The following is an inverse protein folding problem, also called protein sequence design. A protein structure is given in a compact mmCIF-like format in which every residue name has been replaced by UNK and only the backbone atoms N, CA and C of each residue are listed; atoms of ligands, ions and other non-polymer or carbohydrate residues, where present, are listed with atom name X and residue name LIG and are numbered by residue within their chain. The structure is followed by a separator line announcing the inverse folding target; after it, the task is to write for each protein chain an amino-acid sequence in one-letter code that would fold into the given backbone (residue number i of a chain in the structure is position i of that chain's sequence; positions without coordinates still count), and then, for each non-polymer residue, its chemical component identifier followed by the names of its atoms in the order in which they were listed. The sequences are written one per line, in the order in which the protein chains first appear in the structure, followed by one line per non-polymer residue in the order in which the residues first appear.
data_IF_373688199564
#
_entry.id   IF_373688199564
#
_cell.length_a   1.000
_cell.length_b   1.000
_cell.length_c   1.000
_cell.angle_alpha   90.00
_cell.angle_beta   90.00
_cell.angle_gamma   90.00
#
_symmetry.space_group_name_H-M   'P 1'
#
loop_
_entity.id
_entity.type
_entity.pdbx_description
1 polymer ?
#
# COMPACT_ATOMS: atom_id res chain seq x y z
N UNK A 1 20.68 18.62 -36.04
CA UNK A 1 19.50 18.10 -35.42
C UNK A 1 19.83 16.96 -34.26
N UNK A 2 20.02 16.69 -33.84
CA UNK A 2 20.64 15.23 -33.29
C UNK A 2 19.11 14.19 -32.68
N UNK A 3 19.07 13.02 -33.91
CA UNK A 3 17.93 12.08 -33.27
C UNK A 3 18.45 11.23 -32.27
N UNK A 4 18.64 11.92 -31.08
CA UNK A 4 18.87 10.68 -29.85
C UNK A 4 18.00 10.07 -30.50
N UNK A 5 18.71 8.39 -30.20
CA UNK A 5 17.79 7.15 -30.54
C UNK A 5 16.71 6.90 -29.43
N UNK A 6 15.66 6.67 -29.34
CA UNK A 6 14.10 6.43 -28.93
C UNK A 6 15.03 5.12 -27.56
N UNK A 7 16.06 4.66 -28.41
CA UNK A 7 16.11 3.28 -27.12
C UNK A 7 17.58 4.05 -25.56
N UNK A 8 17.63 5.11 -26.23
CA UNK A 8 18.73 5.51 -25.58
C UNK A 8 18.12 6.59 -24.31
N UNK A 9 17.29 7.28 -25.25
CA UNK A 9 15.90 7.94 -24.10
C UNK A 9 15.24 7.59 -23.53
N UNK A 10 15.01 5.93 -23.49
CA UNK A 10 14.20 5.04 -22.85
C UNK A 10 14.95 4.33 -21.54
N UNK A 11 16.28 4.31 -21.87
CA UNK A 11 17.10 3.91 -21.19
C UNK A 11 17.32 5.41 -19.66
N UNK A 12 17.60 6.77 -20.15
CA UNK A 12 17.61 7.34 -19.17
C UNK A 12 16.70 7.54 -18.20
N UNK A 13 15.13 8.08 -19.17
CA UNK A 13 14.31 8.00 -18.39
C UNK A 13 13.92 6.95 -17.13
N UNK A 14 14.01 5.42 -17.52
CA UNK A 14 14.16 4.87 -16.68
C UNK A 14 14.88 4.73 -15.39
N UNK A 15 16.10 5.74 -15.85
CA UNK A 15 16.76 5.55 -14.44
C UNK A 15 16.23 6.79 -14.36
N UNK A 16 16.11 7.69 -14.36
CA UNK A 16 15.28 8.92 -13.60
C UNK A 16 14.46 8.80 -12.99
N UNK A 17 13.14 7.95 -13.10
CA UNK A 17 12.14 7.35 -12.96
C UNK A 17 12.28 6.41 -11.83
N UNK A 18 13.88 5.80 -11.52
CA UNK A 18 14.04 4.84 -10.58
C UNK A 18 14.69 5.90 -9.18
N UNK A 19 15.11 7.05 -9.64
CA UNK A 19 15.88 7.67 -8.83
C UNK A 19 14.87 8.34 -7.98
N UNK A 20 14.04 8.92 -8.97
CA UNK A 20 12.81 9.96 -8.16
C UNK A 20 11.87 9.01 -7.54
N UNK A 21 11.76 7.60 -7.54
CA UNK A 21 11.00 6.92 -7.14
C UNK A 21 11.50 6.25 -5.68
N UNK A 22 13.07 5.76 -5.93
CA UNK A 22 13.73 5.47 -4.16
C UNK A 22 13.88 6.75 -3.60
N UNK A 23 14.14 7.97 -4.51
CA UNK A 23 14.11 8.86 -3.32
C UNK A 23 12.98 10.07 -3.00
N UNK A 24 11.71 9.95 -3.32
CA UNK A 24 10.87 10.81 -3.40
C UNK A 24 9.33 9.29 -3.12
N UNK A 25 9.51 8.66 -3.53
CA UNK A 25 8.34 7.92 -3.02
C UNK A 25 8.28 6.60 -1.78
N UNK A 26 9.53 5.68 -1.96
CA UNK A 26 9.74 4.60 -1.38
C UNK A 26 10.33 4.54 0.05
N UNK A 27 10.50 6.42 0.93
CA UNK A 27 10.58 6.54 2.15
C UNK A 27 9.21 6.57 2.54
N UNK A 28 8.30 6.89 1.87
CA UNK A 28 6.85 7.57 2.59
C UNK A 28 6.36 5.76 2.56
N UNK A 29 6.42 5.02 1.98
CA UNK A 29 6.18 3.88 1.17
C UNK A 29 6.44 2.65 2.88
N UNK A 30 7.96 2.99 3.08
CA UNK A 30 8.76 2.28 3.83
C UNK A 30 7.96 2.94 5.44
N UNK A 31 7.98 4.26 5.64
CA UNK A 31 7.22 4.50 6.98
C UNK A 31 5.85 4.52 7.17
N UNK A 32 5.41 4.44 6.00
CA UNK A 32 3.79 3.35 6.15
C UNK A 32 3.57 2.10 6.36
N UNK A 33 4.52 0.92 5.67
CA UNK A 33 5.19 -0.17 5.78
C UNK A 33 5.31 -0.48 7.43
N UNK A 34 6.17 0.44 7.91
CA UNK A 34 6.76 0.19 9.56
C UNK A 34 5.56 0.65 10.44
N UNK A 35 5.07 1.39 10.30
CA UNK A 35 3.55 1.43 10.63
C UNK A 35 2.62 0.39 10.90
N UNK A 36 2.33 -0.37 9.93
CA UNK A 36 1.68 -0.91 9.93
C UNK A 36 2.00 -2.26 10.38
N UNK A 37 3.23 -2.60 10.05
CA UNK A 37 4.31 -3.89 10.48
C UNK A 37 3.93 -3.65 11.76
N UNK A 38 4.08 -2.39 12.44
CA UNK A 38 3.94 -2.09 14.48
C UNK A 38 2.36 -3.06 14.65
N UNK A 39 1.30 -1.85 14.25
CA UNK A 39 0.25 -2.14 14.60
C UNK A 39 -0.44 -3.47 14.54
N UNK A 40 0.00 -4.18 13.46
CA UNK A 40 0.06 -6.01 13.25
C UNK A 40 0.46 -6.84 14.56
N UNK A 41 1.82 -6.74 14.64
CA UNK A 41 2.54 -6.59 15.73
C UNK A 41 1.67 -6.99 17.12
N UNK A 42 1.44 -5.71 17.45
CA UNK A 42 1.00 -5.02 18.52
C UNK A 42 -0.20 -5.79 18.94
N UNK A 43 -0.94 -6.08 17.41
CA UNK A 43 -2.33 -6.74 17.80
C UNK A 43 -2.30 -8.11 17.96
N UNK A 44 -0.65 -8.81 17.27
CA UNK A 44 -0.27 -10.15 17.49
C UNK A 44 -0.41 -10.61 18.84
N UNK A 45 0.27 -9.88 19.64
CA UNK A 45 0.65 -9.84 20.85
C UNK A 45 -0.79 -10.06 21.92
N UNK A 46 -1.37 -9.33 21.55
CA UNK A 46 -2.51 -9.12 22.16
C UNK A 46 -3.94 -10.12 21.86
N UNK A 47 -3.55 -10.52 20.44
CA UNK A 47 -4.57 -11.51 20.00
C UNK A 47 -4.19 -12.53 19.63
N UNK A 48 -4.13 -13.67 20.03
CA UNK A 48 -3.64 -15.49 19.42
C UNK A 48 -4.28 -15.35 18.46
N UNK A 49 -3.45 -15.02 17.24
CA UNK A 49 -4.08 -15.43 15.62
C UNK A 49 -3.91 -16.82 15.26
N UNK A 50 -3.09 -17.53 16.36
CA UNK A 50 -3.04 -19.17 16.28
C UNK A 50 -4.47 -20.02 16.11
N UNK A 51 -5.21 -18.78 17.64
CA UNK A 51 -6.15 -19.64 17.86
C UNK A 51 -7.20 -18.79 17.44
N UNK A 52 -7.26 -17.78 16.44
CA UNK A 52 -8.48 -17.22 15.86
C UNK A 52 -8.65 -17.91 14.37
N UNK A 53 -7.23 -18.19 13.72
CA UNK A 53 -7.28 -18.93 12.48
C UNK A 53 -7.91 -19.98 12.77
N UNK A 54 -7.11 -21.39 13.84
CA UNK A 54 -7.23 -22.30 14.36
C UNK A 54 -9.48 -22.27 14.52
N UNK A 55 -10.13 -21.43 15.19
CA UNK A 55 -10.79 -21.41 15.34
C UNK A 55 -12.19 -21.09 14.12
N UNK A 56 -11.37 -20.32 13.16
CA UNK A 56 -12.07 -19.54 11.86
C UNK A 56 -11.79 -21.04 11.23
N UNK A 57 -10.69 -21.76 10.41
CA UNK A 57 -10.71 -22.58 9.55
C UNK A 57 -11.57 -24.16 10.27
N UNK A 58 -11.73 -24.36 11.46
CA UNK A 58 -12.46 -25.25 12.22
C UNK A 58 -14.02 -25.31 11.86
N UNK A 59 -14.38 -24.29 12.16
CA UNK A 59 -15.76 -23.84 12.19
C UNK A 59 -16.57 -23.24 11.27
N UNK A 60 -15.80 -22.47 10.64
CA UNK A 60 -16.56 -21.62 9.61
C UNK A 60 -15.83 -21.15 8.12
N UNK A 61 -14.85 -21.94 7.77
CA UNK A 61 -13.84 -21.53 5.76
C UNK A 61 -14.91 -23.09 5.31
N UNK A 62 -14.93 -24.23 6.25
CA UNK A 62 -15.44 -25.17 5.28
C UNK A 62 -16.80 -25.07 5.00
N UNK A 63 -18.13 -24.35 5.76
CA UNK A 63 -19.22 -24.19 5.21
C UNK A 63 -20.19 -22.96 4.51
N UNK A 64 -19.66 -21.62 4.12
CA UNK A 64 -20.12 -21.18 3.23
C UNK A 64 -19.04 -19.43 3.61
N UNK A 65 -18.98 -18.92 2.30
CA UNK A 65 -18.22 -17.62 2.41
C UNK A 65 -18.81 -15.90 3.10
N UNK A 66 -19.96 -16.43 3.60
CA UNK A 66 -21.02 -15.74 4.60
C UNK A 66 -20.84 -15.93 5.98
N UNK A 67 -20.28 -17.25 6.12
CA UNK A 67 -19.72 -17.31 7.39
C UNK A 67 -18.85 -16.79 8.27
N UNK A 68 -17.79 -16.61 7.24
CA UNK A 68 -16.53 -15.91 7.50
C UNK A 68 -16.59 -14.75 7.78
N UNK A 69 -17.34 -13.96 7.35
CA UNK A 69 -17.49 -12.95 7.65
C UNK A 69 -18.15 -12.34 8.89
N UNK A 70 -19.38 -12.87 9.20
CA UNK A 70 -19.69 -12.66 10.32
C UNK A 70 -19.08 -13.50 11.63
N UNK A 71 -18.30 -14.65 11.65
CA UNK A 71 -17.00 -14.81 12.19
C UNK A 71 -15.78 -13.74 12.47
N UNK A 72 -15.67 -13.13 11.71
CA UNK A 72 -14.48 -11.95 11.71
C UNK A 72 -15.56 -10.83 12.08
N UNK A 73 -16.58 -10.12 11.84
CA UNK A 73 -17.35 -9.20 12.23
C UNK A 73 -17.57 -9.37 14.10
N UNK A 74 -18.07 -10.89 14.32
CA UNK A 74 -18.49 -10.93 15.67
C UNK A 74 -16.95 -11.08 16.54
N UNK A 75 -15.86 -11.36 16.02
CA UNK A 75 -14.42 -11.39 16.66
C UNK A 75 -13.91 -9.63 16.93
N UNK A 76 -14.49 -9.10 16.15
CA UNK A 76 -14.24 -7.88 16.04
C UNK A 76 -14.76 -6.75 16.80
N UNK A 77 -16.04 -7.41 17.10
CA UNK A 77 -16.90 -6.54 18.17
C UNK A 77 -16.91 -6.99 19.62
N UNK A 78 -16.53 -8.65 19.79
CA UNK A 78 -16.00 -8.72 21.29
C UNK A 78 -14.58 -8.31 21.32
N UNK A 79 -13.68 -7.79 20.21
CA UNK A 79 -12.15 -7.73 20.27
C UNK A 79 -11.93 -6.21 21.35
N UNK A 80 -10.85 -5.95 22.29
CA UNK A 80 -10.66 -5.30 23.13
C UNK A 80 -10.68 -3.43 22.48
N UNK A 81 -11.14 -2.76 22.85
CA UNK A 81 -11.32 -1.33 22.35
C UNK A 81 -9.43 -1.19 21.52
N UNK A 82 -8.61 -0.82 22.37
CA UNK A 82 -7.22 -0.67 21.74
C UNK A 82 -7.12 -1.81 20.30
N UNK A 83 -7.45 -2.81 20.22
CA UNK A 83 -7.47 -3.60 19.46
C UNK A 83 -8.20 -3.12 18.10
N UNK A 84 -9.38 -2.51 18.35
CA UNK A 84 -10.86 -2.24 17.18
C UNK A 84 -9.85 -0.89 17.12
N UNK A 85 -9.48 0.04 17.93
CA UNK A 85 -9.33 1.48 17.14
C UNK A 85 -8.12 0.92 16.23
N UNK A 86 -6.82 0.14 16.72
CA UNK A 86 -5.61 -0.48 15.74
C UNK A 86 -5.89 -0.94 14.22
N UNK A 87 -6.89 -1.65 14.42
CA UNK A 87 -7.51 -2.38 13.25
C UNK A 87 -8.61 -1.29 12.46
N UNK A 88 -9.13 -0.34 12.92
CA UNK A 88 -9.46 0.81 11.95
C UNK A 88 -8.69 1.56 11.97
N UNK A 89 -7.37 1.84 12.05
CA UNK A 89 -6.50 3.06 11.78
C UNK A 89 -5.43 2.19 11.08
N UNK A 90 -5.40 0.88 11.03
CA UNK A 90 -4.52 0.32 9.88
C UNK A 90 -5.12 -0.13 8.86
N UNK A 91 -6.52 0.06 8.43
CA UNK A 91 -7.61 0.17 7.30
C UNK A 91 -7.29 1.43 6.48
N UNK A 92 -7.67 2.37 7.64
CA UNK A 92 -7.83 3.90 6.68
C UNK A 92 -6.87 4.13 6.30
N UNK A 93 -5.29 4.05 7.15
CA UNK A 93 -4.04 3.71 6.49
C UNK A 93 -3.98 3.07 4.82
N UNK A 94 -4.30 1.90 5.23
CA UNK A 94 -3.99 1.22 3.72
C UNK A 94 -4.92 1.82 2.71
N UNK A 95 -6.29 2.49 3.19
CA UNK A 95 -6.97 3.22 1.96
C UNK A 95 -5.88 4.26 1.41
N UNK A 96 -5.34 5.15 2.41
CA UNK A 96 -5.47 6.03 1.71
C UNK A 96 -3.69 5.75 1.28
N UNK A 97 -3.07 4.76 1.46
CA UNK A 97 -1.96 3.91 0.88
C UNK A 97 -1.98 3.84 -0.46
N UNK A 98 -3.24 2.99 -1.04
CA UNK A 98 -3.63 2.73 -2.30
C UNK A 98 -4.12 4.12 -2.84
N UNK A 99 -5.09 4.67 -2.69
CA UNK A 99 -5.17 6.20 -2.96
C UNK A 99 -3.65 6.82 -4.10
N UNK A 100 -2.79 6.57 -3.06
CA UNK A 100 -1.40 7.43 -3.53
C UNK A 100 -0.70 6.58 -4.29
N UNK A 101 -0.84 4.94 -4.11
CA UNK A 101 -0.50 4.45 -5.59
C UNK A 101 -0.92 4.60 -6.68
N UNK A 102 -2.25 4.23 -6.46
CA UNK A 102 -3.21 4.90 -7.86
C UNK A 102 -2.80 6.20 -8.31
N UNK A 103 -2.89 6.95 -7.58
CA UNK A 103 -2.39 8.72 -7.92
C UNK A 103 -1.22 8.42 -8.50
N UNK A 104 -0.26 8.02 -7.55
CA UNK A 104 1.31 8.44 -8.93
C UNK A 104 1.42 7.03 -9.60
N UNK A 105 0.62 5.94 -9.93
CA UNK A 105 0.98 4.95 -11.44
C UNK A 105 -0.64 5.98 -12.50
N UNK A 106 -1.33 6.84 -12.03
CA UNK A 106 -1.63 7.47 -13.20
C UNK A 106 -1.08 9.13 -13.56
N UNK A 107 -0.19 9.68 -12.53
CA UNK A 107 0.49 10.47 -12.84
C UNK A 107 1.63 9.56 -13.92
N UNK A 108 2.46 8.91 -13.55
CA UNK A 108 2.85 8.33 -14.29
C UNK A 108 2.67 7.87 -15.57
N UNK A 109 1.57 7.24 -15.69
CA UNK A 109 0.95 7.08 -16.88
C UNK A 109 0.26 8.09 -17.58
N UNK A 110 0.65 9.26 -17.23
CA UNK A 110 -0.33 10.61 -18.05
C UNK A 110 1.18 11.45 -18.44
N UNK A 111 2.00 11.36 -18.66
CA UNK A 111 3.27 11.66 -18.51
C UNK A 111 4.46 11.07 -19.63
N UNK A 112 3.87 11.59 -20.69
CA UNK A 112 4.77 12.44 -21.96
C UNK A 112 3.93 13.76 -21.99
N UNK A 113 5.18 14.57 -22.04
CA UNK A 113 4.87 15.92 -22.41
C UNK A 113 5.98 17.51 -21.75
N UNK A 114 6.11 17.11 -20.28
CA UNK A 114 6.48 18.56 -19.76
C UNK A 114 7.75 18.45 -19.74
N UNK A 115 8.26 17.83 -20.51
CA UNK A 115 10.22 18.06 -20.57
C UNK A 115 10.63 19.08 -21.70
N UNK A 116 9.77 19.71 -22.39
CA UNK A 116 9.83 20.80 -22.96
C UNK A 116 9.44 21.70 -22.61
N UNK A 117 10.15 22.90 -22.83
CA UNK A 117 10.23 24.51 -22.63
C UNK A 117 10.50 24.59 -21.01
N UNK A 118 11.96 24.97 -21.26
CA UNK A 118 12.84 26.27 -20.10
C UNK A 118 14.25 25.86 -20.66
N UNK A 119 14.18 27.13 -21.43
CA UNK A 119 15.74 27.77 -21.74
C UNK A 119 16.28 27.40 -22.91
N UNK A 120 16.00 28.06 -24.26
CA UNK A 120 17.00 29.50 -23.53
C UNK A 120 16.07 30.34 -24.79
N UNK A 121 15.86 31.46 -24.72
CA UNK A 121 15.04 32.78 -25.19
C UNK A 121 16.28 33.75 -25.13
N UNK A 122 18.05 33.93 -25.49
CA UNK A 122 18.71 35.16 -25.51
C UNK A 122 19.68 34.99 -26.59
#
# INVERSE_FOLDING_TARGET
METTSPKLKQRIMRRVYGIWFVKRVLPRLVGETIVVYIAVTQIAAHVFINHVLANAVLHTFSRSPITIFNYFANAFINSEVLVQTMLMSSVVLAGFMLRDIVRASRLLSSHPQHLQVRNFSL
#
